data_IF_313933659140
#
_entry.id   IF_313933659140
#
_cell.length_a   1.000
_cell.length_b   1.000
_cell.length_c   1.000
_cell.angle_alpha   90.00
_cell.angle_beta   90.00
_cell.angle_gamma   90.00
#
_symmetry.space_group_name_H-M   'P 1'
#
loop_
_entity.id
_entity.type
_entity.pdbx_description
1 polymer ?
#
# COMPACT_ATOMS: atom_id res chain seq x y z
N UNK A 1 8.00 -7.41 -18.14
CA UNK A 1 9.25 -7.90 -17.19
C UNK A 1 8.55 -7.13 -16.06
N UNK A 2 7.93 -7.63 -15.05
CA UNK A 2 7.60 -7.61 -13.87
C UNK A 2 8.37 -6.16 -13.05
N UNK A 3 8.05 -5.56 -12.46
CA UNK A 3 8.84 -4.53 -11.83
C UNK A 3 8.85 -5.54 -10.47
N UNK A 4 10.60 -5.33 -9.67
CA UNK A 4 10.38 -5.72 -8.58
C UNK A 4 9.95 -5.58 -7.15
N UNK A 5 8.85 -4.83 -7.32
CA UNK A 5 7.58 -5.09 -6.16
C UNK A 5 6.42 -5.14 -6.91
N UNK A 6 5.67 -5.37 -6.03
CA UNK A 6 4.27 -5.75 -6.12
C UNK A 6 3.67 -5.67 -5.01
N UNK A 7 2.35 -4.92 -5.27
CA UNK A 7 1.43 -4.20 -3.64
C UNK A 7 0.07 -5.25 -4.23
N UNK A 8 -0.28 -5.63 -2.48
CA UNK A 8 -1.35 -6.18 -2.13
C UNK A 8 -2.18 -5.83 -1.32
N UNK A 9 -3.18 -5.68 -1.21
CA UNK A 9 -3.87 -5.52 0.00
C UNK A 9 -4.86 -6.87 0.30
N UNK A 10 -5.04 -6.62 1.61
CA UNK A 10 -5.81 -7.73 2.47
C UNK A 10 -7.06 -7.86 1.46
N UNK A 11 -7.66 -7.09 1.53
CA UNK A 11 -9.27 -7.40 1.11
C UNK A 11 -9.29 -5.96 -0.47
N UNK A 12 -9.66 -6.39 -1.57
CA UNK A 12 -10.46 -5.27 -2.24
C UNK A 12 -11.65 -4.53 -1.90
N UNK A 13 -12.24 -5.37 -1.25
CA UNK A 13 -13.99 -4.51 -0.97
C UNK A 13 -13.92 -4.78 1.07
N UNK A 14 -13.84 -3.53 1.24
CA UNK A 14 -13.90 -3.49 2.79
C UNK A 14 -15.44 -3.00 3.12
N UNK A 15 -15.61 -2.88 4.35
CA UNK A 15 -16.62 -2.02 5.45
C UNK A 15 -16.43 -0.76 5.83
N UNK A 16 -17.04 0.07 5.67
CA UNK A 16 -16.61 1.45 6.50
C UNK A 16 -16.71 0.89 8.08
N UNK A 17 -15.73 1.60 8.31
CA UNK A 17 -14.85 1.34 10.10
C UNK A 17 -14.12 -0.18 10.13
N UNK A 18 -13.94 -1.05 8.95
CA UNK A 18 -12.66 -1.85 8.78
C UNK A 18 -11.67 -1.37 8.80
N UNK A 19 -10.51 -2.24 8.93
CA UNK A 19 -9.06 -2.07 8.33
C UNK A 19 -8.87 -2.94 7.36
N UNK A 20 -7.86 -1.93 6.61
CA UNK A 20 -7.62 -2.93 5.14
C UNK A 20 -5.76 -3.07 5.53
N UNK A 21 -5.21 -3.76 5.32
CA UNK A 21 -3.66 -4.00 5.43
C UNK A 21 -2.84 -3.83 3.72
N UNK A 22 -2.27 -2.95 3.88
CA UNK A 22 -1.49 -2.74 2.64
C UNK A 22 -0.34 -3.89 2.64
N UNK A 23 0.48 -4.65 1.71
CA UNK A 23 1.59 -5.49 1.41
C UNK A 23 2.37 -4.89 0.53
N UNK A 24 3.22 -4.40 0.46
CA UNK A 24 3.67 -4.04 -0.51
C UNK A 24 5.49 -5.07 -0.52
N UNK A 25 5.58 -6.02 -1.22
CA UNK A 25 7.02 -7.55 -1.59
C UNK A 25 7.64 -6.41 -2.67
N UNK A 26 8.61 -6.29 -2.11
CA UNK A 26 10.34 -5.90 -3.11
C UNK A 26 10.94 -7.81 -3.36
N UNK A 27 11.04 -8.05 -4.67
CA UNK A 27 11.38 -9.35 -4.86
C UNK A 27 12.41 -9.08 -5.45
N UNK A 28 13.81 -9.63 -5.11
CA UNK A 28 15.04 -9.34 -5.71
C UNK A 28 15.42 -9.93 -7.29
N UNK A 29 16.47 -9.95 -7.74
CA UNK A 29 17.73 -9.10 -7.84
C UNK A 29 16.91 -7.80 -8.14
N UNK A 30 17.14 -6.84 -7.02
CA UNK A 30 16.93 -5.04 -6.90
C UNK A 30 17.83 -4.70 -6.29
N UNK A 31 18.04 -3.17 -6.85
CA UNK A 31 18.33 -2.24 -5.31
C UNK A 31 16.99 -0.99 -5.22
N UNK A 32 16.65 -0.53 -4.10
CA UNK A 32 15.81 -0.01 -4.01
C UNK A 32 16.85 0.47 -2.61
N UNK A 33 15.85 2.20 -2.41
CA UNK A 33 16.13 3.24 -1.50
C UNK A 33 14.95 2.98 -0.99
N UNK A 34 15.14 2.71 0.36
CA UNK A 34 14.27 2.95 1.30
C UNK A 34 14.38 3.52 2.63
N UNK A 35 13.64 4.39 3.00
CA UNK A 35 13.67 5.07 4.16
C UNK A 35 13.37 4.34 5.73
N UNK A 36 13.89 5.16 6.52
CA UNK A 36 14.55 4.53 7.40
C UNK A 36 13.30 4.59 8.94
N UNK A 37 12.31 5.58 8.38
CA UNK A 37 11.60 6.58 9.09
C UNK A 37 10.24 5.64 8.48
N UNK A 38 9.81 5.84 7.11
CA UNK A 38 8.56 5.56 6.78
C UNK A 38 8.73 4.89 5.98
N UNK A 39 8.85 3.91 5.47
CA UNK A 39 9.59 3.17 4.45
C UNK A 39 8.77 3.52 3.39
N UNK A 40 7.34 2.66 3.97
CA UNK A 40 5.81 2.11 3.21
C UNK A 40 5.03 3.64 2.97
N UNK A 41 4.62 4.68 2.05
CA UNK A 41 3.56 5.49 2.43
C UNK A 41 2.68 5.12 1.32
N UNK A 42 1.18 5.48 1.95
CA UNK A 42 -0.02 5.14 1.65
C UNK A 42 -0.67 5.94 1.48
N UNK A 43 -1.18 6.62 0.20
CA UNK A 43 -2.21 7.50 -0.26
C UNK A 43 -3.21 6.50 -0.40
N UNK A 44 -5.02 6.77 -0.03
CA UNK A 44 -6.01 6.70 -0.72
C UNK A 44 -6.72 7.88 -0.93
N UNK A 45 -7.23 7.47 -2.49
CA UNK A 45 -7.82 8.88 -2.79
C UNK A 45 -9.28 8.01 -3.10
N UNK A 46 -10.49 9.07 -3.31
CA UNK A 46 -11.69 8.52 -3.33
C UNK A 46 -11.40 8.73 -5.30
N UNK A 47 -12.61 8.10 -5.79
CA UNK A 47 -13.48 8.69 -7.22
C UNK A 47 -13.63 9.78 -7.76
N UNK A 48 -13.35 11.07 -6.97
CA UNK A 48 -12.82 11.85 -7.53
C UNK A 48 -11.63 12.57 -7.11
N UNK A 49 -10.58 11.55 -6.76
CA UNK A 49 -9.16 11.62 -6.81
C UNK A 49 -8.93 12.96 -5.66
N UNK A 50 -9.66 12.90 -4.60
CA UNK A 50 -9.71 13.84 -2.96
C UNK A 50 -8.84 12.46 -2.52
N UNK A 51 -7.74 12.96 -1.24
CA UNK A 51 -7.08 12.33 -0.86
C UNK A 51 -8.28 11.95 0.62
N UNK A 52 -8.46 11.03 1.58
CA UNK A 52 -9.40 10.68 2.01
C UNK A 52 -8.34 9.91 3.46
N UNK A 53 -7.57 9.55 2.95
CA UNK A 53 -6.05 8.67 3.76
C UNK A 53 -5.17 9.04 3.70
N UNK A 54 -3.83 9.46 4.22
CA UNK A 54 -2.51 9.29 4.40
C UNK A 54 -1.80 8.24 5.29
N UNK A 55 -1.09 7.74 4.94
CA UNK A 55 -0.88 7.30 6.32
C UNK A 55 0.86 6.06 6.02
N UNK A 56 1.75 6.16 6.82
CA UNK A 56 2.81 5.56 6.84
C UNK A 56 3.30 4.07 7.22
N UNK A 57 3.98 3.29 7.02
CA UNK A 57 4.22 1.97 7.69
C UNK A 57 4.90 2.50 8.79
N UNK A 58 5.60 1.26 9.62
CA UNK A 58 6.09 1.50 10.69
C UNK A 58 7.70 1.55 10.10
N UNK A 59 8.24 2.55 11.31
CA UNK A 59 9.87 2.09 10.43
C UNK A 59 10.75 1.08 10.41
N UNK A 60 11.27 0.62 9.12
CA UNK A 60 12.34 -0.20 8.86
C UNK A 60 12.98 -0.85 9.83
N UNK A 61 12.99 -2.60 9.90
CA UNK A 61 14.22 -2.79 10.39
C UNK A 61 15.62 -1.93 10.00
N UNK A 62 16.60 -1.74 11.12
CA UNK A 62 17.75 -0.79 10.66
C UNK A 62 18.30 -1.75 9.17
N UNK A 63 18.57 -3.13 9.27
CA UNK A 63 18.97 -4.27 7.58
C UNK A 63 18.09 -3.63 6.94
N UNK A 64 16.71 -3.21 7.16
CA UNK A 64 15.84 -2.99 5.57
C UNK A 64 15.41 -1.84 5.32
N UNK A 65 16.43 -0.98 5.53
CA UNK A 65 15.97 0.41 5.14
C UNK A 65 17.79 1.46 4.81
N UNK A 66 17.85 2.21 4.25
CA UNK A 66 18.48 2.65 3.41
C UNK A 66 18.88 2.22 1.55
N UNK A 67 19.89 1.83 1.77
CA UNK A 67 19.85 1.39 0.33
C UNK A 67 20.01 -0.52 0.35
N UNK A 68 18.40 -0.54 0.53
CA UNK A 68 18.07 -1.88 0.14
C UNK A 68 18.60 -2.82 -0.71
N UNK A 69 18.86 -4.16 -1.08
CA UNK A 69 20.05 -4.69 -1.91
C UNK A 69 18.97 -5.91 -1.87
N UNK A 70 18.54 -6.59 -2.44
CA UNK A 70 17.91 -7.85 -2.71
C UNK A 70 18.83 -8.76 -3.42
N UNK A 71 19.21 -9.81 -2.87
CA UNK A 71 19.93 -10.61 -4.23
C UNK A 71 18.58 -11.36 -4.97
N UNK A 72 18.77 -12.20 -5.94
CA UNK A 72 17.78 -13.44 -6.33
C UNK A 72 17.41 -14.16 -5.76
N UNK A 73 15.87 -14.11 -5.44
CA UNK A 73 15.04 -14.96 -4.69
C UNK A 73 15.63 -14.38 -2.87
N UNK A 74 15.68 -13.02 -3.06
CA UNK A 74 15.47 -12.59 -1.77
C UNK A 74 13.94 -11.82 -1.73
N UNK A 75 13.50 -11.53 -0.97
CA UNK A 75 11.91 -10.91 -0.90
C UNK A 75 11.97 -10.32 0.09
N UNK A 76 11.55 -8.27 0.59
CA UNK A 76 11.56 -8.00 1.68
C UNK A 76 9.65 -7.55 1.68
N UNK A 77 9.39 -7.33 2.58
CA UNK A 77 7.52 -7.29 2.26
C UNK A 77 7.71 -6.12 3.29
N UNK A 78 6.74 -5.36 3.44
CA UNK A 78 6.68 -3.83 4.01
C UNK A 78 5.08 -3.37 4.07
N UNK A 79 4.22 -3.55 5.72
CA UNK A 79 2.77 -3.45 5.59
C UNK A 79 2.25 -2.29 6.07
N UNK A 80 0.81 -1.72 5.69
CA UNK A 80 0.51 -0.51 6.66
C UNK A 80 -1.08 -0.84 6.66
N UNK A 81 -1.64 -0.54 7.60
CA UNK A 81 -2.74 -0.64 8.38
C UNK A 81 -3.47 0.78 8.20
N UNK A 82 -4.43 0.22 7.19
CA UNK A 82 -5.51 1.58 6.35
C UNK A 82 -7.00 1.68 7.66
N UNK A 83 -6.99 2.16 8.44
CA UNK A 83 -8.28 1.71 9.24
C UNK A 83 -9.20 2.80 8.81
N UNK A 84 -10.12 2.21 7.29
CA UNK A 84 -11.07 2.77 6.78
C UNK A 84 -12.22 3.38 7.70
N UNK A 85 -12.12 5.00 7.30
CA UNK A 85 -12.90 5.72 8.46
C UNK A 85 -14.66 5.28 8.24
N UNK A 86 -15.41 5.19 8.86
CA UNK A 86 -16.63 4.72 9.02
C UNK A 86 -17.75 6.14 8.66
N UNK A 87 -16.94 6.98 8.58
CA UNK A 87 -17.71 8.07 7.84
C UNK A 87 -17.81 7.96 6.28
N UNK A 88 -16.99 7.21 5.81
CA UNK A 88 -16.45 7.09 4.55
C UNK A 88 -17.46 6.79 3.41
N UNK A 89 -17.98 7.50 2.54
CA UNK A 89 -19.16 6.44 1.68
C UNK A 89 -19.08 5.56 0.69
N UNK A 90 -19.56 4.71 0.85
CA UNK A 90 -19.62 3.61 0.03
C UNK A 90 -19.50 3.72 -1.79
N UNK A 91 -17.80 3.33 -2.25
CA UNK A 91 -17.88 3.53 -3.13
C UNK A 91 -16.48 3.20 -3.46
N UNK A 92 -15.82 3.64 -5.10
CA UNK A 92 -14.39 3.02 -4.98
C UNK A 92 -13.65 4.03 -4.75
N UNK A 93 -11.97 3.38 -3.99
CA UNK A 93 -11.24 4.23 -3.86
C UNK A 93 -9.83 3.77 -4.59
N UNK A 94 -8.74 4.40 -4.49
CA UNK A 94 -7.47 4.49 -5.16
C UNK A 94 -6.51 4.52 -4.09
N UNK A 95 -5.85 3.20 -3.78
CA UNK A 95 -4.52 3.35 -2.62
C UNK A 95 -3.59 3.25 -3.50
N UNK A 96 -2.64 4.75 -3.41
CA UNK A 96 -1.38 4.46 -4.14
C UNK A 96 -0.04 4.18 -2.88
N UNK A 97 0.68 3.10 -3.35
CA UNK A 97 1.83 2.86 -2.19
C UNK A 97 2.92 3.57 -2.75
N UNK A 98 3.86 3.53 -2.39
CA UNK A 98 5.06 4.45 -2.90
C UNK A 98 6.40 3.81 -1.79
N UNK A 99 7.39 2.94 -1.94
CA UNK A 99 7.85 2.48 -0.91
C UNK A 99 9.54 3.08 -1.13
N UNK A 100 9.62 4.23 -1.01
CA UNK A 100 10.53 5.12 -1.03
C UNK A 100 11.39 5.14 -2.45
N UNK A 101 12.39 4.53 -3.01
CA UNK A 101 12.77 5.23 -4.60
C UNK A 101 11.73 4.05 -5.68
N UNK A 102 11.24 3.08 -4.73
CA UNK A 102 10.67 1.95 -5.77
C UNK A 102 9.41 2.95 -6.62
N UNK A 103 9.26 2.47 -7.95
CA UNK A 103 7.98 2.69 -8.97
C UNK A 103 6.26 2.60 -7.88
N UNK A 104 6.01 3.66 -8.18
CA UNK A 104 4.26 4.27 -7.15
C UNK A 104 3.10 2.87 -7.47
N UNK A 105 2.78 1.87 -6.97
CA UNK A 105 2.04 0.91 -6.94
C UNK A 105 0.41 1.32 -6.79
N UNK A 106 -0.27 1.42 -7.58
CA UNK A 106 -1.98 2.02 -7.29
C UNK A 106 -2.71 0.69 -7.27
N UNK A 107 -3.36 0.07 -6.10
CA UNK A 107 -4.36 -0.41 -5.93
C UNK A 107 -5.90 -0.04 -5.79
N UNK A 108 -7.06 -0.46 -6.53
CA UNK A 108 -7.98 -0.02 -6.35
C UNK A 108 -8.90 -0.79 -4.95
N UNK A 109 -9.66 -0.05 -3.80
CA UNK A 109 -10.77 -0.76 -3.36
C UNK A 109 -11.58 -0.14 -3.27
N UNK A 110 -13.08 -1.05 -3.21
CA UNK A 110 -14.05 -0.35 -2.73
C UNK A 110 -14.65 -0.74 -1.56
N UNK A 111 -15.10 0.59 -1.09
CA UNK A 111 -15.63 0.63 -0.03
C UNK A 111 -16.85 0.40 0.21
N UNK A 112 -17.61 -0.63 1.53
CA UNK A 112 -18.77 -1.02 1.60
C UNK A 112 -19.35 -1.49 0.24
N UNK A 113 -20.79 -1.53 0.17
CA UNK A 113 -21.68 -2.11 -0.79
C UNK A 113 -21.49 -1.25 -1.85
N UNK A 114 -21.19 -1.67 -3.11
CA UNK A 114 -21.41 -1.04 -4.59
C UNK A 114 -22.54 -1.02 -4.43
N UNK A 115 -23.79 0.34 -4.69
CA UNK A 115 -24.88 0.41 -4.69
C UNK A 115 -24.85 -0.26 -5.98
N UNK A 116 -25.18 -1.06 -6.60
CA UNK A 116 -25.47 -2.22 -7.76
C UNK A 116 -25.78 -3.79 -7.49
N UNK A 117 -25.88 -4.32 -6.21
CA UNK A 117 -26.23 -5.88 -6.18
C UNK A 117 -27.55 -6.24 -5.78
N UNK A 118 -28.67 -5.70 -6.05
CA UNK A 118 -30.21 -5.76 -5.98
C UNK A 118 -31.06 -6.41 -7.20
#
# INVERSE_FOLDING_TARGET
>A
MAAPVSAAADQAQVDPGATVTFTETITGPATVQVDCSDPLQVLVTDSTALSVYSGYSEAAAADACGTLTLTGGASESYQVAWPVDPSLPGGTYTATLVLGDAPQLTLSLAVGTLPGAC
#
